data_IF_386538528196
#
_entry.id   IF_386538528196
#
_cell.length_a   1.000
_cell.length_b   1.000
_cell.length_c   1.000
_cell.angle_alpha   90.00
_cell.angle_beta   90.00
_cell.angle_gamma   90.00
#
_symmetry.space_group_name_H-M   'P 1'
#
loop_
_entity.id
_entity.type
_entity.pdbx_description
1 polymer ?
#
# COMPACT_ATOMS: atom_id res chain seq x y z
N UNK A 1 5.17 -39.00 47.87
CA UNK A 1 4.07 -38.46 47.42
C UNK A 1 4.06 -36.89 47.29
N UNK A 2 4.37 -36.02 48.25
CA UNK A 2 4.90 -34.94 47.99
C UNK A 2 6.09 -34.18 47.41
N UNK A 3 6.93 -35.07 47.15
CA UNK A 3 8.68 -34.30 46.36
C UNK A 3 8.00 -34.53 44.98
N UNK A 4 7.27 -35.87 44.44
CA UNK A 4 6.58 -36.04 43.23
C UNK A 4 5.59 -34.96 42.88
N UNK A 5 4.99 -34.46 44.03
CA UNK A 5 3.77 -33.25 43.57
C UNK A 5 4.82 -32.01 42.98
N UNK A 6 5.81 -31.82 44.16
CA UNK A 6 6.83 -30.79 43.90
C UNK A 6 7.60 -30.57 42.72
N UNK A 7 8.35 -32.00 42.13
CA UNK A 7 8.79 -31.75 40.97
C UNK A 7 8.11 -31.96 39.82
N UNK A 8 6.78 -32.36 39.59
CA UNK A 8 5.42 -32.10 38.74
C UNK A 8 5.23 -30.78 38.62
N UNK A 9 4.88 -29.96 39.31
CA UNK A 9 4.43 -28.42 39.78
C UNK A 9 5.80 -27.86 38.94
N UNK A 10 7.23 -28.05 39.51
CA UNK A 10 8.59 -27.41 38.52
C UNK A 10 8.67 -27.54 36.63
N UNK A 11 8.32 -28.94 36.69
CA UNK A 11 8.28 -29.25 35.46
C UNK A 11 7.44 -28.64 34.44
N UNK A 12 5.99 -28.84 34.65
CA UNK A 12 4.55 -27.80 34.70
C UNK A 12 5.05 -26.09 34.17
N UNK A 13 5.56 -25.67 35.05
CA UNK A 13 5.83 -24.46 34.96
C UNK A 13 7.21 -24.08 34.16
N UNK A 14 8.28 -24.86 34.14
CA UNK A 14 9.15 -24.85 32.95
C UNK A 14 8.64 -24.93 31.90
N UNK A 15 7.67 -26.08 31.44
CA UNK A 15 7.65 -26.60 30.31
C UNK A 15 6.16 -26.09 29.80
N UNK A 16 5.41 -25.57 29.79
CA UNK A 16 4.44 -25.02 29.67
C UNK A 16 4.38 -23.19 29.84
N UNK A 17 5.05 -22.63 30.84
CA UNK A 17 5.00 -21.23 30.94
C UNK A 17 6.14 -20.75 30.09
N UNK A 18 7.97 -21.44 29.63
CA UNK A 18 8.50 -20.98 29.05
C UNK A 18 8.19 -20.97 27.45
N UNK A 19 7.74 -22.30 27.08
CA UNK A 19 7.36 -22.99 25.84
C UNK A 19 6.12 -21.86 24.73
N UNK A 20 4.82 -21.54 26.27
CA UNK A 20 3.89 -21.32 25.22
C UNK A 20 4.42 -19.37 25.67
N UNK A 21 5.43 -19.10 26.22
CA UNK A 21 5.41 -17.37 26.16
C UNK A 21 6.44 -17.50 25.32
N UNK A 22 7.41 -18.29 24.92
CA UNK A 22 8.72 -18.12 23.82
C UNK A 22 7.92 -18.87 22.34
N UNK A 23 6.57 -18.99 22.62
CA UNK A 23 5.40 -19.06 21.28
C UNK A 23 4.77 -18.20 21.10
N UNK A 24 4.33 -17.71 22.01
CA UNK A 24 3.50 -16.41 21.83
C UNK A 24 4.42 -15.31 21.25
N UNK A 25 5.62 -15.24 22.31
CA UNK A 25 6.31 -14.28 21.16
C UNK A 25 6.86 -14.13 19.79
N UNK A 26 7.13 -15.69 19.79
CA UNK A 26 7.58 -16.07 18.36
C UNK A 26 6.39 -15.97 17.64
N UNK A 27 5.44 -15.88 17.54
CA UNK A 27 4.24 -15.58 16.49
C UNK A 27 3.94 -14.46 16.87
N UNK A 28 4.08 -13.13 17.27
CA UNK A 28 4.21 -11.68 17.15
C UNK A 28 5.33 -11.10 16.89
N UNK A 29 6.41 -11.61 16.71
CA UNK A 29 7.53 -11.41 15.84
C UNK A 29 7.72 -11.78 14.62
N UNK A 30 7.22 -12.67 14.31
CA UNK A 30 6.58 -12.93 13.01
C UNK A 30 5.86 -12.54 12.38
N UNK A 31 4.63 -11.71 13.02
CA UNK A 31 3.82 -10.80 12.54
C UNK A 31 4.10 -9.75 12.03
N UNK A 32 4.65 -9.42 13.09
CA UNK A 32 5.60 -7.74 12.86
C UNK A 32 6.66 -7.69 11.99
N UNK A 33 7.75 -9.03 11.56
CA UNK A 33 8.53 -9.09 10.39
C UNK A 33 7.50 -9.51 8.98
N UNK A 34 6.74 -9.85 9.04
CA UNK A 34 5.36 -9.78 8.14
C UNK A 34 5.64 -8.52 7.58
N UNK A 35 4.53 -8.01 8.79
CA UNK A 35 4.15 -6.59 8.33
C UNK A 35 5.32 -5.17 7.88
N UNK A 36 6.52 -5.80 8.41
CA UNK A 36 7.52 -4.97 7.96
C UNK A 36 8.12 -5.14 6.38
N UNK A 37 7.98 -7.12 6.24
CA UNK A 37 8.13 -7.05 4.73
C UNK A 37 7.31 -6.75 3.41
N UNK A 38 6.16 -6.46 3.86
CA UNK A 38 4.79 -5.80 3.34
C UNK A 38 5.17 -4.88 2.91
N UNK A 39 5.43 -3.71 4.36
CA UNK A 39 5.75 -1.94 4.16
C UNK A 39 6.79 -1.95 3.12
N UNK A 40 8.06 -2.86 3.22
CA UNK A 40 8.91 -2.74 2.55
C UNK A 40 8.78 -3.47 0.72
N UNK A 41 8.14 -4.04 0.78
CA UNK A 41 7.59 -4.16 -0.60
C UNK A 41 6.50 -3.19 -1.47
N UNK A 42 5.87 -2.76 -0.53
CA UNK A 42 4.74 -1.32 -1.17
C UNK A 42 5.62 -0.15 -1.54
N UNK A 43 6.20 0.04 -0.63
CA UNK A 43 7.78 1.10 -0.61
C UNK A 43 8.81 0.77 -1.97
N UNK A 44 9.09 -0.69 -2.23
CA UNK A 44 9.90 -0.85 -3.45
C UNK A 44 9.10 -0.41 -4.17
N UNK A 45 7.82 -1.15 -5.07
CA UNK A 45 6.36 -1.25 -6.06
C UNK A 45 6.61 0.46 -5.82
N UNK A 46 6.34 1.46 -5.24
CA UNK A 46 6.03 2.49 -5.44
C UNK A 46 7.47 3.61 -5.84
N UNK A 47 8.79 3.55 -5.67
CA UNK A 47 9.69 3.45 -5.99
C UNK A 47 9.71 3.24 -7.17
N UNK A 48 9.65 1.81 -8.03
CA UNK A 48 10.04 1.14 -8.79
C UNK A 48 9.15 1.07 -10.19
N UNK A 49 7.70 1.35 -9.87
CA UNK A 49 6.59 1.87 -10.58
C UNK A 49 6.14 2.88 -10.96
N UNK A 50 5.71 3.57 -11.87
CA UNK A 50 4.92 4.75 -11.95
C UNK A 50 3.38 4.92 -11.87
N UNK A 51 3.20 5.39 -10.75
CA UNK A 51 1.60 5.08 -9.90
C UNK A 51 0.43 5.56 -11.32
N UNK A 52 0.74 6.40 -12.00
CA UNK A 52 -0.34 6.81 -12.79
C UNK A 52 -0.63 5.64 -14.10
N UNK A 53 0.64 5.25 -14.59
CA UNK A 53 0.30 4.41 -15.83
C UNK A 53 1.00 3.15 -15.82
N UNK A 54 1.83 2.91 -14.30
CA UNK A 54 2.02 1.11 -13.79
C UNK A 54 2.58 0.85 -14.26
N UNK A 55 3.94 1.44 -15.53
CA UNK A 55 5.51 0.92 -16.26
C UNK A 55 6.43 0.81 -14.80
N UNK A 56 6.79 -0.25 -14.86
CA UNK A 56 8.03 0.15 -14.05
C UNK A 56 9.25 0.54 -15.30
N UNK A 57 10.24 0.89 -14.02
CA UNK A 57 11.54 2.00 -13.95
C UNK A 57 12.07 0.85 -15.03
N UNK A 58 12.34 0.03 -15.37
CA UNK A 58 13.04 -0.95 -16.35
C UNK A 58 12.58 -0.48 -17.97
N UNK A 59 11.16 -0.16 -17.81
CA UNK A 59 10.51 0.07 -19.08
C UNK A 59 11.03 1.80 -19.89
N UNK A 60 11.77 2.33 -18.50
CA UNK A 60 12.46 3.53 -19.31
C UNK A 60 13.82 3.81 -19.94
N UNK A 61 15.01 2.37 -19.39
CA UNK A 61 15.59 2.01 -19.63
C UNK A 61 16.60 2.50 -20.87
N UNK A 62 15.40 1.94 -21.83
CA UNK A 62 15.79 2.26 -23.83
C UNK A 62 15.73 3.30 -24.05
N UNK A 63 14.35 4.37 -23.38
CA UNK A 63 13.88 5.47 -23.82
C UNK A 63 14.71 6.59 -23.52
N UNK A 64 13.94 7.59 -24.52
CA UNK A 64 15.13 9.47 -24.28
C UNK A 64 14.34 9.80 -23.06
N UNK A 65 13.55 9.46 -22.20
CA UNK A 65 12.69 10.47 -21.31
C UNK A 65 13.22 8.71 -20.22
N UNK A 66 14.18 9.70 -18.56
CA UNK A 66 13.96 9.16 -17.65
C UNK A 66 12.74 8.70 -17.14
N UNK A 67 12.86 7.73 -15.84
CA UNK A 67 11.80 7.70 -14.66
C UNK A 67 11.43 8.66 -13.95
N UNK A 68 12.59 9.67 -13.57
CA UNK A 68 12.77 10.65 -12.62
C UNK A 68 11.44 12.07 -13.65
N UNK A 69 12.13 12.33 -14.76
CA UNK A 69 11.50 12.64 -15.48
C UNK A 69 9.89 12.58 -15.87
N UNK A 70 9.34 11.41 -15.84
CA UNK A 70 8.61 10.68 -16.52
C UNK A 70 7.99 10.68 -15.18
N UNK A 71 7.78 10.52 -13.86
CA UNK A 71 7.19 11.06 -12.70
C UNK A 71 6.94 12.65 -12.56
N UNK A 72 8.36 13.32 -12.40
CA UNK A 72 7.86 14.66 -12.11
C UNK A 72 7.57 16.04 -13.67
N UNK A 73 7.40 15.96 -14.48
CA UNK A 73 6.85 16.51 -15.79
C UNK A 73 5.42 16.04 -16.46
N UNK A 74 5.77 14.73 -16.52
CA UNK A 74 4.23 14.07 -17.43
C UNK A 74 3.53 13.56 -16.35
N UNK A 75 3.50 12.42 -15.20
CA UNK A 75 2.86 12.10 -14.45
C UNK A 75 3.21 11.79 -12.89
N UNK A 76 3.16 13.48 -12.59
CA UNK A 76 3.20 14.47 -11.29
C UNK A 76 2.20 14.35 -10.76
N UNK A 77 1.74 13.73 -10.00
CA UNK A 77 0.88 12.73 -8.53
C UNK A 77 -0.26 14.54 -8.26
N UNK A 78 0.69 15.27 -7.99
CA UNK A 78 -0.02 16.79 -7.57
C UNK A 78 -1.15 17.47 -8.68
N UNK A 79 -0.46 16.91 -9.60
CA UNK A 79 -1.24 17.62 -10.87
C UNK A 79 -2.41 17.02 -10.75
N UNK A 80 -2.57 15.61 -10.96
CA UNK A 80 -4.10 15.17 -10.78
C UNK A 80 -4.71 15.45 -9.50
N UNK A 81 -4.24 15.72 -8.63
CA UNK A 81 -4.98 16.01 -7.41
C UNK A 81 -5.44 17.58 -7.57
N UNK A 82 -4.55 18.09 -8.31
CA UNK A 82 -5.13 19.31 -8.43
C UNK A 82 -5.92 19.91 -9.17
N UNK A 83 -6.17 18.96 -10.51
CA UNK A 83 -7.47 18.69 -11.12
C UNK A 83 -7.84 18.11 -10.85
N UNK A 84 -8.50 16.92 -9.91
CA UNK A 84 -9.40 16.22 -9.34
C UNK A 84 -10.44 18.13 -8.23
N UNK A 85 -9.07 18.52 -7.56
CA UNK A 85 -9.94 19.59 -6.56
C UNK A 85 -10.48 20.48 -7.69
N UNK A 86 -10.12 20.97 -8.83
CA UNK A 86 -9.94 21.65 -9.74
C UNK A 86 -11.49 21.60 -10.46
N UNK A 87 -12.06 20.38 -10.68
CA UNK A 87 -13.41 19.90 -11.43
C UNK A 87 -14.09 19.97 -9.86
N UNK A 88 -14.36 19.83 -8.92
CA UNK A 88 -15.00 19.85 -7.61
C UNK A 88 -15.62 21.26 -7.50
N UNK A 89 -14.55 22.62 -7.60
CA UNK A 89 -14.69 23.78 -7.21
C UNK A 89 -14.96 24.34 -8.13
N UNK A 90 -14.70 24.65 -9.38
CA UNK A 90 -15.01 25.14 -10.79
C UNK A 90 -16.15 25.30 -11.43
N UNK A 91 -16.85 26.11 -11.30
CA UNK A 91 -18.35 26.46 -11.82
C UNK A 91 -18.77 25.66 -13.34
N UNK A 92 -19.69 24.87 -13.35
CA UNK A 92 -20.30 23.91 -14.48
C UNK A 92 -20.08 24.37 -16.12
N UNK A 93 -20.13 25.75 -16.11
CA UNK A 93 -20.09 26.67 -16.99
C UNK A 93 -19.11 27.48 -17.88
N UNK A 94 -17.62 26.95 -16.81
CA UNK A 94 -16.25 27.57 -17.34
C UNK A 94 -15.49 25.96 -17.57
N UNK A 95 -16.39 25.07 -17.46
CA UNK A 95 -15.28 24.02 -18.26
C UNK A 95 -15.31 23.78 -20.00
N UNK A 96 -13.85 23.42 -20.06
CA UNK A 96 -13.29 23.34 -21.15
C UNK A 96 -13.56 22.43 -21.93
N UNK A 97 -13.50 22.33 -23.35
CA UNK A 97 -13.69 20.62 -23.88
C UNK A 97 -13.19 19.11 -23.13
N UNK A 98 -11.72 19.45 -23.14
CA UNK A 98 -10.99 18.14 -22.07
C UNK A 98 -11.41 17.41 -20.69
N UNK A 99 -12.37 19.28 -19.81
CA UNK A 99 -12.52 19.03 -18.44
C UNK A 99 -13.79 18.48 -18.68
N UNK A 100 -15.29 18.52 -19.50
CA UNK A 100 -16.18 17.95 -19.93
C UNK A 100 -16.05 16.67 -19.79
N UNK A 101 -15.45 16.30 -21.37
CA UNK A 101 -14.77 14.88 -21.24
C UNK A 101 -14.62 13.76 -20.39
N UNK A 102 -13.44 14.34 -19.34
CA UNK A 102 -12.86 13.77 -18.59
C UNK A 102 -13.71 13.50 -17.57
N UNK A 103 -14.83 14.61 -17.09
CA UNK A 103 -16.16 14.43 -16.08
C UNK A 103 -17.40 13.57 -16.75
N UNK A 104 -17.55 13.15 -18.35
CA UNK A 104 -18.54 12.55 -18.32
C UNK A 104 -17.82 11.04 -18.22
N UNK A 105 -16.84 11.08 -18.70
CA UNK A 105 -16.06 9.78 -18.35
C UNK A 105 -16.47 9.29 -16.52
N UNK A 106 -16.04 10.02 -15.89
CA UNK A 106 -16.07 9.66 -14.22
C UNK A 106 -17.65 9.37 -14.03
N UNK A 107 -18.29 10.14 -14.68
CA UNK A 107 -19.83 10.18 -14.50
C UNK A 107 -20.52 8.51 -14.84
N UNK A 108 -19.99 8.39 -16.03
CA UNK A 108 -20.14 6.37 -16.75
C UNK A 108 -19.48 5.93 -15.58
N UNK A 109 -18.58 5.91 -15.03
CA UNK A 109 -17.66 4.47 -14.56
C UNK A 109 -18.76 4.54 -12.92
N UNK A 110 -19.04 5.73 -12.46
CA UNK A 110 -19.39 6.05 -10.81
C UNK A 110 -20.94 5.10 -11.16
N UNK A 111 -22.02 5.55 -12.55
CA UNK A 111 -23.45 4.62 -12.44
C UNK A 111 -22.95 3.58 -13.44
N UNK A 112 -22.01 2.73 -13.49
CA UNK A 112 -22.10 1.44 -13.48
C UNK A 112 -21.31 0.70 -12.71
N UNK A 113 -20.74 1.51 -11.37
CA UNK A 113 -20.60 0.92 -9.85
C UNK A 113 -22.54 0.55 -9.04
N UNK A 114 -22.61 1.26 -9.42
CA UNK A 114 -24.32 1.23 -8.50
C UNK A 114 -25.03 0.24 -8.88
N UNK A 115 -24.85 -0.17 -10.17
CA UNK A 115 -25.47 -1.21 -11.05
C UNK A 115 -25.41 -2.73 -10.88
#
# INVERSE_FOLDING_TARGET
>A
LYFFRVIYDMMFFFIVIIITLNLIFGVIIDNFADLRTEKQRNDEILRNTCFICGLDRKSFDNKHVTFEDHIRKVHNMWNYVYFMVLIHVKDPTEYTGPIVVSIESIKQKTTMKDR
#
